data_IF_126621610877
#
_entry.id   IF_126621610877
#
_cell.length_a   1.000
_cell.length_b   1.000
_cell.length_c   1.000
_cell.angle_alpha   90.00
_cell.angle_beta   90.00
_cell.angle_gamma   90.00
#
_symmetry.space_group_name_H-M   'P 1'
#
loop_
_entity.id
_entity.type
_entity.pdbx_description
1 polymer ?
#
# COMPACT_ATOMS: atom_id res chain seq x y z
N UNK A 1 -9.70 50.90 12.99
CA UNK A 1 -8.25 50.83 13.07
C UNK A 1 -8.12 49.47 13.20
N UNK A 2 -7.00 48.72 12.73
CA UNK A 2 -6.80 47.68 12.81
C UNK A 2 -5.17 47.58 14.24
N UNK A 3 -5.07 46.50 15.01
CA UNK A 3 -4.10 46.97 15.90
C UNK A 3 -2.66 46.48 14.64
N UNK A 4 -1.83 47.08 15.11
CA UNK A 4 -0.31 47.31 14.76
C UNK A 4 0.39 45.68 15.46
N UNK A 5 0.35 44.86 15.04
CA UNK A 5 1.20 43.60 14.79
C UNK A 5 2.71 43.92 15.46
N UNK A 6 2.84 43.72 16.53
CA UNK A 6 3.99 43.53 17.20
C UNK A 6 4.93 42.53 16.57
N UNK A 7 5.33 42.89 15.86
CA UNK A 7 6.74 41.73 14.47
C UNK A 7 7.76 41.85 15.47
N UNK A 8 8.26 40.53 15.75
CA UNK A 8 9.69 40.73 16.25
C UNK A 8 10.71 40.18 15.28
N UNK A 9 11.30 41.48 15.29
CA UNK A 9 12.45 41.93 14.45
C UNK A 9 13.65 41.07 14.28
N UNK A 10 13.73 39.91 14.87
CA UNK A 10 14.91 38.77 15.01
C UNK A 10 14.01 37.80 14.01
N UNK A 11 12.91 37.24 14.28
CA UNK A 11 12.05 36.71 13.68
C UNK A 11 11.52 36.81 12.21
N UNK A 12 11.30 38.09 11.75
CA UNK A 12 11.43 38.76 10.43
C UNK A 12 13.16 38.68 9.90
N UNK A 13 13.68 38.90 10.62
CA UNK A 13 15.72 39.25 9.65
C UNK A 13 15.36 37.57 9.58
N UNK A 14 15.07 36.19 10.31
CA UNK A 14 15.20 34.59 9.66
C UNK A 14 14.13 34.08 9.16
N UNK A 15 13.26 35.20 8.64
CA UNK A 15 12.68 34.77 7.67
C UNK A 15 12.64 35.67 6.16
N UNK A 16 13.45 36.24 6.15
CA UNK A 16 14.19 37.14 5.03
C UNK A 16 15.57 36.64 4.47
N UNK A 17 16.31 35.40 5.54
CA UNK A 17 17.33 34.73 5.38
C UNK A 17 17.59 33.45 5.07
N UNK A 18 16.28 32.87 4.75
CA UNK A 18 15.32 31.74 4.14
C UNK A 18 15.00 32.49 2.70
N UNK A 19 15.18 31.43 1.68
CA UNK A 19 14.74 31.90 0.82
C UNK A 19 13.29 31.28 0.34
N UNK A 20 12.18 32.44 -0.11
CA UNK A 20 11.12 32.20 0.27
C UNK A 20 10.44 30.66 -0.80
N UNK A 21 9.45 29.88 -0.70
CA UNK A 21 8.44 28.93 -1.01
C UNK A 21 9.13 28.80 -2.53
N UNK A 22 9.36 27.61 -2.57
CA UNK A 22 9.97 27.71 -4.67
C UNK A 22 9.14 28.29 -5.16
N UNK A 23 8.80 28.92 -6.30
CA UNK A 23 7.57 29.42 -7.52
C UNK A 23 7.33 28.12 -7.72
N UNK A 24 6.42 26.97 -7.39
CA UNK A 24 5.29 26.14 -8.19
C UNK A 24 4.83 26.63 -9.39
N UNK A 25 4.30 27.76 -9.21
CA UNK A 25 3.57 27.92 -10.80
C UNK A 25 3.77 27.39 -11.98
N UNK A 26 5.15 28.07 -12.40
CA UNK A 26 6.12 27.80 -13.50
C UNK A 26 6.48 26.40 -13.70
N UNK A 27 6.92 25.57 -12.26
CA UNK A 27 6.93 24.39 -12.44
C UNK A 27 5.68 23.05 -12.86
N UNK A 28 4.84 23.39 -11.94
CA UNK A 28 3.20 22.67 -12.19
C UNK A 28 2.79 23.17 -13.96
N UNK A 29 2.97 23.94 -14.49
CA UNK A 29 2.26 24.51 -15.65
C UNK A 29 3.42 23.63 -16.82
N UNK A 30 4.42 23.52 -16.35
CA UNK A 30 5.61 22.69 -17.72
C UNK A 30 5.33 21.27 -17.43
N UNK A 31 4.93 20.75 -15.96
CA UNK A 31 4.90 19.38 -15.89
C UNK A 31 3.45 19.00 -16.78
N UNK A 32 2.36 19.80 -16.15
CA UNK A 32 1.15 19.72 -17.17
C UNK A 32 1.38 20.04 -18.45
N UNK A 33 2.38 20.84 -18.90
CA UNK A 33 2.00 20.30 -20.50
C UNK A 33 2.88 19.15 -21.11
N UNK A 34 4.09 18.42 -20.43
CA UNK A 34 5.02 17.75 -20.44
C UNK A 34 4.36 16.26 -20.87
N UNK A 35 3.19 15.94 -19.50
CA UNK A 35 2.27 15.32 -18.81
C UNK A 35 0.78 15.27 -19.92
N UNK A 36 0.69 16.04 -20.51
CA UNK A 36 -0.47 15.83 -21.27
C UNK A 36 -0.97 15.16 -22.19
N UNK A 37 -0.02 14.30 -22.52
CA UNK A 37 0.15 13.56 -23.78
C UNK A 37 0.12 12.03 -22.88
N UNK A 38 0.32 11.92 -21.57
CA UNK A 38 0.64 10.72 -21.24
C UNK A 38 -0.81 10.17 -20.88
N UNK A 39 -1.28 8.95 -21.17
CA UNK A 39 -2.52 8.19 -20.29
C UNK A 39 -1.73 7.75 -19.38
N UNK A 40 -3.12 8.22 -18.25
CA UNK A 40 -2.73 7.70 -16.85
C UNK A 40 -2.18 6.22 -16.39
N UNK A 41 -2.56 5.33 -17.44
CA UNK A 41 -3.08 3.71 -17.24
C UNK A 41 -1.45 3.75 -17.39
N UNK A 42 0.10 4.01 -17.58
CA UNK A 42 1.41 4.50 -17.42
C UNK A 42 1.52 4.22 -15.99
N UNK A 43 0.73 4.63 -15.28
CA UNK A 43 0.85 4.93 -13.62
C UNK A 43 0.85 3.11 -13.11
N UNK A 44 -0.17 2.05 -13.85
CA UNK A 44 0.19 0.45 -13.69
C UNK A 44 1.09 -0.02 -13.85
N UNK A 45 1.99 0.83 -14.78
CA UNK A 45 3.19 0.04 -15.80
C UNK A 45 3.92 -0.14 -14.37
N UNK A 46 5.65 -1.29 -14.95
CA UNK A 46 6.46 -1.13 -14.37
C UNK A 46 7.37 0.57 -14.14
N UNK A 47 7.32 1.11 -15.22
CA UNK A 47 7.73 2.53 -15.52
C UNK A 47 6.88 3.72 -14.51
N UNK A 48 5.39 3.40 -14.62
CA UNK A 48 4.82 4.72 -13.34
C UNK A 48 4.58 3.92 -12.09
N UNK A 49 4.84 2.89 -11.78
CA UNK A 49 4.80 2.38 -10.59
C UNK A 49 5.29 2.93 -9.26
N UNK A 50 6.37 3.99 -9.53
CA UNK A 50 6.71 4.46 -8.41
C UNK A 50 6.01 5.63 -7.81
N UNK A 51 5.85 6.75 -9.17
CA UNK A 51 4.69 7.74 -9.23
C UNK A 51 3.16 7.22 -8.55
N UNK A 52 2.72 6.20 -9.08
CA UNK A 52 1.79 5.80 -8.19
C UNK A 52 1.80 5.29 -7.20
N UNK A 53 2.64 4.55 -6.32
CA UNK A 53 3.01 4.65 -5.21
C UNK A 53 3.34 5.90 -4.54
N UNK A 54 3.96 6.83 -4.95
CA UNK A 54 3.74 8.02 -4.26
C UNK A 54 2.53 8.81 -3.98
N UNK A 55 1.83 8.74 -4.95
CA UNK A 55 0.39 9.30 -5.03
C UNK A 55 -0.39 8.49 -3.97
N UNK A 56 -0.65 7.59 -4.11
CA UNK A 56 -1.12 6.57 -2.35
C UNK A 56 -1.02 7.07 -1.33
N UNK A 57 0.66 6.96 -1.15
CA UNK A 57 0.82 7.57 -0.20
C UNK A 57 0.40 8.90 0.38
N UNK A 58 1.00 9.69 -0.39
CA UNK A 58 0.34 11.15 -0.39
C UNK A 58 -1.34 11.66 -0.50
N UNK A 59 -1.63 10.98 -0.55
CA UNK A 59 -3.37 11.34 -0.70
C UNK A 59 -4.12 10.57 0.34
N UNK A 60 -3.83 9.34 0.54
CA UNK A 60 -4.06 8.65 1.37
C UNK A 60 -3.58 8.58 3.24
N UNK A 61 -2.41 8.75 3.07
CA UNK A 61 -1.99 9.41 4.29
C UNK A 61 -1.80 10.45 5.20
N UNK A 62 -3.25 11.08 4.45
CA UNK A 62 -3.44 12.42 4.84
C UNK A 62 -4.86 12.42 6.00
N UNK A 63 -4.02 12.55 6.97
CA UNK A 63 -5.02 12.50 8.32
C UNK A 63 -6.44 13.69 8.24
N UNK A 64 -7.22 12.77 8.56
CA UNK A 64 -9.47 13.46 7.92
C UNK A 64 -9.53 13.91 9.19
N UNK A 65 -9.20 15.47 8.83
CA UNK A 65 -8.94 16.72 10.18
C UNK A 65 -8.98 18.12 9.36
N UNK A 66 -10.02 18.61 9.11
CA UNK A 66 -10.80 19.90 8.47
C UNK A 66 -9.34 20.71 7.69
N UNK A 67 -8.03 20.45 7.74
CA UNK A 67 -7.28 21.54 6.93
C UNK A 67 -7.00 21.27 5.50
N UNK A 68 -6.88 19.67 5.66
CA UNK A 68 -6.46 19.12 4.03
C UNK A 68 -7.41 17.99 3.54
N UNK A 69 -7.71 18.23 2.40
CA UNK A 69 -8.33 17.16 1.41
C UNK A 69 -7.79 16.12 1.45
N UNK A 70 -8.59 14.92 1.49
CA UNK A 70 -7.54 13.27 1.43
C UNK A 70 -8.39 12.97 -0.31
N UNK A 71 -8.11 11.62 0.15
CA UNK A 71 -8.61 10.74 -0.96
C UNK A 71 -10.13 10.83 -1.34
N UNK A 72 -10.78 10.73 -0.19
CA UNK A 72 -12.29 10.76 -1.20
C UNK A 72 -12.48 12.42 -1.96
N UNK A 73 -11.48 13.68 -1.55
CA UNK A 73 -12.26 14.65 -1.96
C UNK A 73 -11.51 14.91 -3.47
N UNK A 74 -9.87 14.13 -3.14
CA UNK A 74 -9.53 13.60 -4.62
C UNK A 74 -10.50 13.03 -5.87
N UNK A 75 -10.90 11.66 -5.18
CA UNK A 75 -12.18 10.71 -6.10
C UNK A 75 -13.10 11.90 -6.62
N UNK A 76 -14.41 12.65 -5.39
CA UNK A 76 -14.70 13.33 -5.99
C UNK A 76 -14.80 14.36 -7.53
N UNK A 77 -13.22 14.88 -7.10
CA UNK A 77 -12.67 15.79 -8.32
C UNK A 77 -12.21 14.95 -9.70
N UNK A 78 -11.83 13.51 -9.19
CA UNK A 78 -11.34 12.60 -10.36
C UNK A 78 -12.55 12.50 -10.94
N UNK A 79 -14.01 12.48 -10.40
CA UNK A 79 -15.46 11.97 -11.29
C UNK A 79 -15.88 10.71 -10.67
N UNK A 80 -15.65 10.28 -9.62
CA UNK A 80 -16.25 8.98 -9.17
C UNK A 80 -17.13 9.45 -8.05
N UNK A 81 -18.16 8.94 -8.19
CA UNK A 81 -19.77 8.71 -7.50
C UNK A 81 -19.72 8.42 -6.15
N UNK A 82 -20.37 9.15 -5.42
CA UNK A 82 -20.78 8.55 -3.63
C UNK A 82 -20.77 7.54 -3.61
N UNK A 83 -20.96 6.40 -4.58
CA UNK A 83 -21.27 5.28 -4.29
C UNK A 83 -20.36 4.87 -4.52
N UNK A 84 -19.52 4.84 -5.64
CA UNK A 84 -17.64 4.11 -5.78
C UNK A 84 -17.24 4.93 -4.97
N UNK A 85 -17.40 6.02 -4.11
CA UNK A 85 -16.51 6.35 -2.48
C UNK A 85 -16.47 5.67 -1.44
N UNK A 86 -17.75 5.44 -1.23
CA UNK A 86 -18.04 4.06 -0.20
C UNK A 86 -17.61 2.71 -0.52
N UNK A 87 -17.77 2.09 -1.70
CA UNK A 87 -17.62 1.23 -2.22
C UNK A 87 -15.93 0.95 -2.07
N UNK A 88 -15.50 1.89 -2.29
CA UNK A 88 -14.08 2.08 -2.04
C UNK A 88 -13.34 2.32 -0.28
N UNK A 89 -14.29 2.75 0.61
CA UNK A 89 -13.97 3.01 1.76
C UNK A 89 -14.56 1.74 2.79
N UNK A 90 -15.78 1.08 2.10
CA UNK A 90 -16.10 -0.21 3.34
C UNK A 90 -15.63 -1.39 1.95
N UNK A 91 -16.06 -1.85 1.19
CA UNK A 91 -15.92 -2.94 0.35
C UNK A 91 -15.03 -3.36 -0.35
N UNK A 92 -13.87 -2.56 -0.42
CA UNK A 92 -12.18 -2.28 -1.19
C UNK A 92 -11.61 -2.07 0.36
N UNK A 93 -11.61 -1.93 1.55
CA UNK A 93 -11.04 -1.84 2.47
C UNK A 93 -9.77 -2.68 3.00
N UNK A 94 -8.95 -2.47 3.05
CA UNK A 94 -7.38 -3.30 3.30
C UNK A 94 -6.84 -4.00 2.16
N UNK A 95 -7.56 -4.27 0.85
CA UNK A 95 -7.56 -4.88 -0.37
C UNK A 95 -5.98 -3.89 -0.85
N UNK A 96 -6.15 -3.07 -1.59
CA UNK A 96 -5.43 -2.26 -1.98
C UNK A 96 -5.46 -0.62 -1.58
N UNK A 97 -4.43 0.29 -1.01
CA UNK A 97 -4.67 1.55 -0.63
C UNK A 97 -6.25 2.44 -1.51
N UNK A 98 -7.26 3.30 -1.24
CA UNK A 98 -7.98 3.95 -1.36
C UNK A 98 -7.75 4.11 -3.01
N UNK A 99 -6.66 5.04 -2.96
CA UNK A 99 -6.13 6.20 -4.02
C UNK A 99 -5.53 5.28 -4.89
N UNK A 100 -5.36 4.31 -5.08
CA UNK A 100 -5.01 3.34 -5.82
C UNK A 100 -6.26 2.80 -6.99
N UNK A 101 -7.78 2.41 -5.44
CA UNK A 101 -8.76 2.55 -6.55
C UNK A 101 -9.74 3.78 -7.24
N UNK A 102 -9.30 4.67 -6.46
CA UNK A 102 -9.22 5.95 -7.62
C UNK A 102 -8.88 6.01 -8.60
N UNK A 103 -7.24 6.02 -8.52
CA UNK A 103 -6.72 6.07 -10.59
C UNK A 103 -7.19 5.00 -10.66
N UNK A 104 -7.03 3.70 -10.59
CA UNK A 104 -7.55 2.45 -11.25
C UNK A 104 -8.85 3.00 -11.92
N UNK A 105 -9.86 3.49 -11.26
CA UNK A 105 -11.15 3.91 -11.89
C UNK A 105 -10.86 5.05 -12.97
N UNK A 106 -10.07 5.84 -12.52
CA UNK A 106 -10.12 7.10 -13.78
C UNK A 106 -9.33 6.32 -14.91
N UNK A 107 -8.50 5.89 -14.94
CA UNK A 107 -7.55 5.16 -16.00
C UNK A 107 -8.51 4.66 -17.13
N UNK A 108 -9.76 3.99 -16.84
CA UNK A 108 -10.87 3.56 -17.19
C UNK A 108 -11.18 4.52 -18.80
N UNK A 109 -10.77 5.66 -18.54
CA UNK A 109 -11.60 6.59 -19.48
C UNK A 109 -10.09 6.91 -20.66
N UNK A 110 -10.73 7.02 -21.68
CA UNK A 110 -9.59 6.88 -22.95
C UNK A 110 -9.32 8.36 -22.83
N UNK A 111 -9.68 9.31 -22.35
CA UNK A 111 -8.74 10.69 -22.28
C UNK A 111 -8.46 11.19 -20.85
N UNK A 112 -8.50 9.93 -19.93
CA UNK A 112 -7.67 10.19 -19.04
C UNK A 112 -6.02 9.93 -19.15
N UNK A 113 -5.78 10.94 -18.39
CA UNK A 113 -4.33 12.15 -18.97
C UNK A 113 -3.26 12.24 -17.34
N UNK A 114 -2.27 12.39 -17.33
CA UNK A 114 -1.51 12.70 -16.17
C UNK A 114 -1.54 13.86 -15.39
N UNK A 115 -2.09 14.73 -16.50
CA UNK A 115 -2.33 16.94 -16.41
C UNK A 115 -3.20 16.68 -15.27
N UNK A 116 -4.47 16.05 -16.13
CA UNK A 116 -5.75 15.87 -15.53
C UNK A 116 -5.70 15.66 -13.80
N UNK A 117 -5.17 14.67 -13.37
CA UNK A 117 -4.41 14.29 -11.75
C UNK A 117 -3.96 15.80 -11.52
N UNK A 118 -2.75 15.89 -12.09
CA UNK A 118 -1.86 17.51 -11.72
C UNK A 118 -3.18 18.63 -11.56
N UNK A 119 -3.84 19.08 -12.41
CA UNK A 119 -5.28 19.85 -12.21
C UNK A 119 -6.40 20.00 -11.20
N UNK A 120 -6.82 18.39 -10.66
CA UNK A 120 -7.53 17.95 -9.66
C UNK A 120 -6.57 18.46 -8.50
N UNK A 121 -5.27 18.02 -8.25
CA UNK A 121 -4.57 18.44 -7.03
C UNK A 121 -4.46 19.77 -6.91
N UNK A 122 -4.36 20.84 -7.56
CA UNK A 122 -4.48 21.86 -7.66
C UNK A 122 -5.53 22.21 -7.41
N UNK A 123 -6.97 22.01 -7.86
CA UNK A 123 -8.05 22.34 -7.90
C UNK A 123 -8.56 22.05 -6.17
N UNK A 124 -8.08 20.82 -5.58
CA UNK A 124 -7.82 20.67 -3.88
C UNK A 124 -6.60 21.45 -3.16
N UNK A 125 -5.99 21.95 -3.83
CA UNK A 125 -5.15 22.93 -3.04
C UNK A 125 -4.07 21.86 -2.59
N UNK A 126 -3.21 20.52 -3.02
CA UNK A 126 -2.47 19.63 -2.41
C UNK A 126 -1.13 19.95 -3.46
N UNK A 127 -0.97 21.19 -3.44
CA UNK A 127 0.34 21.69 -3.92
C UNK A 127 1.32 20.92 -3.74
N UNK A 128 1.37 20.65 -2.28
CA UNK A 128 2.35 19.69 -1.22
C UNK A 128 2.99 18.47 -2.57
N UNK A 129 1.83 17.52 -2.78
CA UNK A 129 1.66 16.48 -3.42
C UNK A 129 2.13 16.60 -4.44
N UNK A 130 2.09 17.73 -5.19
CA UNK A 130 2.56 18.42 -6.52
C UNK A 130 4.04 18.45 -6.62
N UNK A 131 4.25 18.91 -5.70
CA UNK A 131 5.89 19.33 -5.32
C UNK A 131 6.83 17.79 -4.74
N UNK A 132 5.93 16.82 -4.35
CA UNK A 132 6.59 15.48 -4.33
C UNK A 132 6.97 14.49 -4.86
N UNK A 133 5.97 14.77 -6.04
CA UNK A 133 5.92 13.96 -7.16
C UNK A 133 6.34 14.42 -8.42
N UNK A 134 6.80 15.75 -8.89
CA UNK A 134 7.19 16.52 -9.77
C UNK A 134 8.04 15.75 -10.25
N UNK A 135 9.48 15.07 -9.80
CA UNK A 135 10.61 14.27 -10.25
C UNK A 135 9.98 13.01 -10.99
N UNK A 136 9.19 12.31 -10.43
CA UNK A 136 8.48 10.94 -10.67
C UNK A 136 8.13 11.35 -11.70
N UNK A 137 7.16 12.13 -11.72
CA UNK A 137 6.11 12.40 -13.44
C UNK A 137 7.10 12.60 -14.69
N UNK A 138 8.29 13.73 -14.18
CA UNK A 138 9.14 13.86 -15.44
C UNK A 138 10.08 12.13 -16.08
N UNK A 139 10.45 11.91 -14.98
CA UNK A 139 10.95 10.61 -15.26
C UNK A 139 10.12 9.37 -16.09
N UNK A 140 8.89 9.24 -15.86
CA UNK A 140 7.74 8.91 -16.30
C UNK A 140 7.64 9.53 -17.54
N UNK A 141 7.23 10.74 -18.15
CA UNK A 141 7.13 11.65 -19.53
C UNK A 141 8.54 10.94 -20.05
N UNK A 142 9.98 10.97 -19.41
CA UNK A 142 11.01 10.92 -20.66
C UNK A 142 10.96 9.62 -20.76
N UNK A 143 10.59 8.34 -19.73
CA UNK A 143 10.20 7.27 -20.28
C UNK A 143 9.95 6.76 -21.19
N UNK A 144 8.12 7.30 -21.52
CA UNK A 144 7.05 6.98 -22.33
C UNK A 144 7.95 7.53 -23.44
N UNK A 145 8.65 8.67 -23.44
CA UNK A 145 9.11 9.35 -24.40
C UNK A 145 9.98 9.15 -25.48
N UNK A 146 10.64 8.33 -24.60
CA UNK A 146 11.97 6.97 -25.55
C UNK A 146 11.47 6.04 -26.03
N UNK A 147 10.18 5.31 -25.69
CA UNK A 147 9.51 4.18 -26.20
C UNK A 147 8.79 4.19 -27.28
N UNK A 148 8.38 5.48 -28.01
CA UNK A 148 7.73 6.19 -28.76
C UNK A 148 8.30 6.60 -30.03
N UNK A 149 8.17 6.13 -31.10
CA UNK A 149 8.32 6.74 -32.21
C UNK A 149 7.44 7.91 -32.88
N UNK A 150 7.94 8.91 -33.67
CA UNK A 150 8.08 10.08 -34.09
C UNK A 150 6.61 10.11 -34.60
N UNK A 151 5.64 9.10 -34.90
CA UNK A 151 4.75 8.95 -36.42
C UNK A 151 3.44 9.09 -35.76
N UNK A 152 2.91 9.73 -35.37
CA UNK A 152 1.59 9.82 -34.42
C UNK A 152 1.09 11.06 -34.10
N UNK A 153 0.61 12.13 -34.34
CA UNK A 153 -0.04 13.09 -34.60
C UNK A 153 -0.12 13.84 -32.88
N UNK A 154 -1.24 14.68 -32.55
CA UNK A 154 -1.47 15.42 -31.66
C UNK A 154 -1.92 14.26 -30.03
N UNK A 155 -2.25 13.05 -30.70
CA UNK A 155 -2.93 11.36 -29.79
C UNK A 155 -2.46 11.62 -28.82
N UNK A 156 -2.95 10.70 -27.66
CA UNK A 156 -2.50 10.64 -26.38
C UNK A 156 -2.08 9.21 -26.27
N UNK A 157 -0.80 9.24 -25.93
CA UNK A 157 -0.04 8.52 -25.83
C UNK A 157 -0.69 7.44 -24.92
N UNK A 158 -0.98 5.84 -24.88
CA UNK A 158 -1.49 4.59 -24.36
C UNK A 158 -0.07 3.69 -24.27
N UNK A 159 -0.93 2.91 -22.82
CA UNK A 159 0.45 1.83 -22.64
C UNK A 159 -0.49 0.80 -23.54
N UNK A 160 0.18 -0.65 -24.17
CA UNK A 160 0.03 -1.60 -25.02
C UNK A 160 -0.95 -2.55 -23.81
N UNK A 161 -1.21 -1.81 -22.52
CA UNK A 161 -2.73 -2.64 -21.76
C UNK A 161 -2.91 -1.50 -20.74
N UNK A 162 -4.14 -1.53 -20.67
CA UNK A 162 -5.24 -0.64 -19.56
C UNK A 162 -5.62 -1.70 -18.69
N UNK A 163 -5.04 -1.38 -17.65
CA UNK A 163 -5.44 -2.43 -16.55
C UNK A 163 -7.56 -2.50 -16.01
N UNK A 164 -7.80 -3.40 -15.70
CA UNK A 164 -9.59 -3.29 -15.95
C UNK A 164 -9.63 -2.68 -14.33
N UNK A 165 -10.59 -2.09 -14.41
CA UNK A 165 -11.60 -2.02 -12.99
C UNK A 165 -12.57 -3.38 -12.41
N UNK A 166 -12.75 -3.18 -11.24
CA UNK A 166 -14.31 -4.07 -10.95
C UNK A 166 -15.50 -3.18 -11.47
N UNK A 167 -16.35 -4.28 -11.59
CA UNK A 167 -17.61 -3.31 -12.11
C UNK A 167 -18.29 -2.08 -11.41
N UNK A 168 -18.05 -1.88 -10.53
CA UNK A 168 -18.76 -1.21 -9.73
C UNK A 168 -17.74 -0.10 -9.80
N UNK A 169 -16.97 -0.16 -10.11
CA UNK A 169 -15.86 1.33 -10.55
C UNK A 169 -15.37 1.63 -12.04
N UNK A 170 -15.86 0.84 -12.78
CA UNK A 170 -16.18 1.15 -14.13
C UNK A 170 -16.98 2.07 -14.34
N UNK A 171 -16.57 3.32 -15.14
CA UNK A 171 -17.68 4.34 -15.87
C UNK A 171 -18.93 3.72 -16.81
N UNK A 172 -20.32 3.90 -16.26
CA UNK A 172 -21.11 3.48 -16.86
C UNK A 172 -21.65 4.13 -18.48
N UNK A 173 -20.76 3.15 -19.32
CA UNK A 173 -21.43 3.59 -20.46
C UNK A 173 -22.61 2.96 -21.03
N UNK A 174 -23.73 3.67 -20.95
CA UNK A 174 -24.68 3.01 -22.03
C UNK A 174 -24.59 2.39 -23.18
N UNK A 175 -23.83 1.83 -23.71
CA UNK A 175 -23.31 1.25 -24.90
C UNK A 175 -23.54 0.07 -25.30
N UNK A 176 -24.86 -0.81 -25.76
CA UNK A 176 -24.95 -2.04 -25.99
C UNK A 176 -23.65 -3.31 -26.19
N UNK A 177 -24.05 -4.23 -24.70
CA UNK A 177 -23.23 -5.48 -24.56
C UNK A 177 -23.05 -6.30 -26.03
N UNK A 178 -22.42 -6.08 -27.19
CA UNK A 178 -22.12 -7.02 -28.27
C UNK A 178 -20.79 -8.38 -27.49
N UNK A 179 -21.27 -9.30 -26.94
CA UNK A 179 -20.39 -9.99 -26.40
C UNK A 179 -19.78 -10.78 -27.65
N UNK A 180 -18.56 -11.00 -27.73
CA UNK A 180 -17.58 -12.48 -27.92
C UNK A 180 -16.20 -12.72 -27.28
N UNK A 181 -16.91 -13.63 -26.84
CA UNK A 181 -15.43 -14.65 -26.37
C UNK A 181 -14.42 -14.60 -27.77
N UNK A 182 -13.14 -14.56 -27.42
CA UNK A 182 -11.92 -15.45 -27.68
C UNK A 182 -11.33 -15.85 -26.14
N UNK A 183 -11.23 -17.27 -26.14
CA UNK A 183 -9.72 -17.79 -26.21
C UNK A 183 -8.80 -17.63 -26.68
N UNK A 184 -7.78 -17.68 -26.33
CA UNK A 184 -6.28 -17.89 -27.67
C UNK A 184 -5.45 -18.37 -26.07
N UNK A 185 -5.20 -19.92 -27.12
CA UNK A 185 -3.64 -20.95 -25.83
C UNK A 185 -2.16 -20.71 -26.60
N UNK A 186 -1.64 -20.63 -25.83
CA UNK A 186 -0.23 -21.34 -26.41
C UNK A 186 0.55 -20.30 -26.58
N UNK A 187 2.09 -20.05 -26.31
CA UNK A 187 3.01 -21.09 -26.24
C UNK A 187 4.16 -21.10 -24.98
N UNK A 188 4.76 -22.62 -24.80
CA UNK A 188 5.91 -22.33 -24.27
C UNK A 188 6.99 -22.49 -24.61
N UNK A 189 8.28 -22.31 -23.52
CA UNK A 189 9.59 -22.83 -24.08
C UNK A 189 10.76 -21.64 -24.35
N UNK A 190 11.81 -22.39 -23.58
CA UNK A 190 12.27 -22.50 -21.97
C UNK A 190 13.86 -22.00 -21.72
N UNK A 191 14.29 -22.89 -20.81
CA UNK A 191 15.77 -22.95 -20.39
C UNK A 191 16.54 -21.64 -19.68
N UNK A 192 17.56 -21.41 -19.06
CA UNK A 192 17.90 -22.53 -18.01
C UNK A 192 19.56 -22.17 -17.24
N UNK A 193 19.49 -22.07 -15.69
CA UNK A 193 20.64 -21.30 -15.35
C UNK A 193 20.40 -22.13 -13.77
N UNK A 194 20.07 -23.52 -13.64
CA UNK A 194 20.20 -24.26 -12.00
C UNK A 194 22.16 -24.01 -11.89
N UNK A 195 22.21 -23.29 -10.37
CA UNK A 195 23.30 -24.01 -9.52
C UNK A 195 22.75 -24.11 -8.51
N UNK A 196 22.03 -25.33 -7.82
CA UNK A 196 22.03 -25.80 -6.63
C UNK A 196 22.86 -25.36 -5.17
N UNK A 197 21.55 -25.43 -4.38
CA UNK A 197 21.22 -26.28 -3.43
C UNK A 197 20.01 -25.98 -2.21
N UNK A 198 19.67 -26.69 -1.52
CA UNK A 198 19.87 -27.95 -0.93
C UNK A 198 18.67 -28.32 -0.77
N UNK A 199 18.43 -29.74 -0.19
CA UNK A 199 17.23 -30.84 -0.35
C UNK A 199 16.31 -30.15 1.47
N UNK A 200 15.61 -29.87 0.66
CA UNK A 200 14.33 -29.70 2.16
C UNK A 200 12.78 -29.49 1.69
N UNK A 201 11.61 -29.77 1.99
CA UNK A 201 10.60 -30.15 1.82
C UNK A 201 10.08 -28.57 0.82
N UNK A 202 9.86 -28.10 -0.03
CA UNK A 202 9.64 -27.14 -0.82
C UNK A 202 8.14 -26.48 -0.35
N UNK A 203 8.02 -25.43 0.67
CA UNK A 203 7.59 -25.16 1.54
C UNK A 203 6.58 -23.69 0.05
N UNK A 204 5.48 -23.79 0.02
CA UNK A 204 4.57 -22.35 -1.24
C UNK A 204 5.21 -20.97 -0.13
N UNK A 205 5.28 -20.82 0.58
CA UNK A 205 5.77 -19.80 1.13
C UNK A 205 5.99 -19.88 2.78
N UNK A 206 6.97 -18.57 3.31
CA UNK A 206 7.19 -18.72 4.77
C UNK A 206 6.81 -17.91 4.90
N UNK A 207 5.62 -18.12 6.48
CA UNK A 207 5.01 -16.66 7.41
C UNK A 207 6.00 -16.23 8.23
N UNK A 208 5.70 -15.34 9.42
CA UNK A 208 6.06 -15.23 10.77
C UNK A 208 4.87 -14.62 11.17
N UNK A 209 4.01 -15.43 12.19
CA UNK A 209 2.45 -15.13 13.04
C UNK A 209 3.19 -13.82 14.38
N UNK A 210 2.09 -12.93 14.51
CA UNK A 210 2.70 -12.50 15.60
C UNK A 210 1.20 -11.76 16.22
N UNK A 211 0.99 -12.42 17.43
CA UNK A 211 0.08 -12.76 17.96
C UNK A 211 0.24 -12.12 19.85
N UNK A 212 -0.99 -11.24 20.51
CA UNK A 212 -0.83 -11.30 21.71
C UNK A 212 -1.66 -12.75 22.25
N UNK A 213 -1.92 -12.65 23.39
CA UNK A 213 -2.08 -14.20 24.50
C UNK A 213 -3.46 -14.48 24.00
N UNK A 214 -4.81 -13.08 23.89
CA UNK A 214 -5.97 -13.40 23.36
C UNK A 214 -6.21 -13.66 21.73
N UNK A 215 -4.52 -13.65 21.05
CA UNK A 215 -5.08 -14.09 19.78
C UNK A 215 -4.36 -15.49 19.41
N UNK A 216 -3.91 -16.01 20.80
CA UNK A 216 -3.15 -17.29 20.54
C UNK A 216 -4.39 -18.53 20.04
N UNK A 217 -5.43 -18.84 20.35
CA UNK A 217 -6.63 -19.31 20.11
C UNK A 217 -6.39 -19.59 18.29
N UNK A 218 -6.82 -18.66 17.76
CA UNK A 218 -6.57 -18.12 16.16
C UNK A 218 -5.26 -18.29 15.55
N UNK A 219 -4.48 -17.88 16.08
CA UNK A 219 -2.69 -18.65 15.77
C UNK A 219 -2.54 -19.88 15.66
N UNK A 220 -3.43 -20.79 16.46
CA UNK A 220 -2.95 -22.12 16.64
C UNK A 220 -4.23 -22.64 15.46
N UNK A 221 -5.14 -21.86 15.04
CA UNK A 221 -6.46 -22.48 14.21
C UNK A 221 -5.39 -22.48 13.05
N UNK A 222 -5.00 -21.08 12.40
CA UNK A 222 -4.71 -20.76 11.24
C UNK A 222 -2.98 -21.33 11.15
N UNK A 223 -2.50 -21.44 11.87
CA UNK A 223 -1.19 -22.71 12.10
C UNK A 223 -1.41 -23.91 11.21
N UNK A 224 -2.74 -24.83 12.11
CA UNK A 224 -3.45 -25.50 11.60
C UNK A 224 -3.68 -26.03 9.97
N UNK A 225 -4.23 -24.95 9.53
CA UNK A 225 -4.54 -24.25 8.58
C UNK A 225 -3.50 -24.58 7.58
N UNK A 226 -2.54 -23.18 7.65
CA UNK A 226 -1.02 -23.50 6.60
C UNK A 226 -0.51 -24.63 6.85
N UNK A 227 -0.40 -25.40 7.64
CA UNK A 227 0.48 -26.71 7.37
C UNK A 227 -0.45 -27.83 6.88
N UNK A 228 -1.89 -27.88 6.73
CA UNK A 228 -2.49 -28.95 6.00
C UNK A 228 -2.73 -28.70 4.48
N UNK A 229 -2.02 -27.13 4.08
CA UNK A 229 -1.99 -26.90 2.69
C UNK A 229 -1.23 -27.53 1.71
N UNK A 230 -1.55 -27.34 0.51
CA UNK A 230 -0.64 -28.26 -0.54
C UNK A 230 -0.27 -26.80 -1.54
N UNK A 231 0.83 -26.05 -2.07
CA UNK A 231 1.62 -26.37 -1.39
C UNK A 231 1.85 -26.28 -0.07
N UNK A 232 2.37 -26.45 0.96
CA UNK A 232 2.62 -26.22 2.18
C UNK A 232 3.27 -24.92 2.78
N UNK A 233 2.50 -24.22 3.43
CA UNK A 233 3.00 -22.98 4.46
C UNK A 233 3.50 -23.29 5.67
N UNK A 234 5.43 -22.46 5.14
CA UNK A 234 5.79 -22.79 5.90
C UNK A 234 5.54 -21.61 7.35
N UNK A 235 5.25 -21.95 9.27
CA UNK A 235 5.04 -21.06 9.78
C UNK A 235 5.77 -20.98 11.10
N UNK A 236 6.14 -19.69 11.59
CA UNK A 236 7.40 -19.39 12.06
C UNK A 236 6.50 -18.86 13.20
N UNK A 237 6.32 -19.36 14.73
CA UNK A 237 6.27 -19.10 16.03
C UNK A 237 7.19 -19.06 17.03
N UNK A 238 7.54 -17.80 17.52
CA UNK A 238 8.56 -17.99 18.88
C UNK A 238 8.90 -18.68 19.71
N UNK A 239 7.50 -18.78 20.06
CA UNK A 239 7.36 -19.95 21.40
C UNK A 239 8.06 -21.26 20.86
N UNK A 240 7.73 -21.90 19.35
CA UNK A 240 7.95 -23.11 19.17
C UNK A 240 9.41 -22.95 18.79
N UNK A 241 10.20 -21.68 18.66
CA UNK A 241 11.65 -21.63 18.89
C UNK A 241 12.91 -21.31 19.67
N UNK A 242 12.31 -21.62 20.42
CA UNK A 242 12.24 -21.40 22.56
C UNK A 242 13.76 -21.39 22.83
N UNK A 243 14.47 -22.14 22.08
CA UNK A 243 15.90 -22.54 22.47
C UNK A 243 16.88 -21.69 21.51
N UNK A 244 16.63 -20.95 20.57
CA UNK A 244 17.32 -20.39 19.79
C UNK A 244 17.01 -18.96 20.30
N UNK A 245 15.65 -18.29 20.60
CA UNK A 245 15.39 -17.48 21.11
C UNK A 245 15.98 -17.20 22.36
N UNK A 246 16.15 -17.96 23.43
CA UNK A 246 16.72 -17.81 24.83
C UNK A 246 18.26 -17.25 24.66
N UNK A 247 18.68 -17.80 23.07
CA UNK A 247 20.40 -17.98 23.18
C UNK A 247 20.97 -16.34 22.59
N UNK A 248 19.76 -16.29 21.69
CA UNK A 248 20.27 -14.51 20.67
C UNK A 248 19.00 -14.01 19.98
N UNK A 249 17.91 -13.69 21.29
CA UNK A 249 16.90 -13.09 21.03
C UNK A 249 16.56 -11.99 19.72
N UNK A 250 17.29 -11.21 19.57
CA UNK A 250 16.90 -9.83 18.54
C UNK A 250 17.77 -10.18 17.30
N UNK A 251 18.75 -10.76 17.30
CA UNK A 251 20.16 -11.92 16.21
C UNK A 251 18.81 -12.31 15.40
N UNK A 252 18.19 -13.00 15.97
CA UNK A 252 17.15 -14.49 15.72
C UNK A 252 16.03 -13.97 15.05
N UNK A 253 15.14 -12.93 15.61
CA UNK A 253 14.25 -12.48 14.87
C UNK A 253 14.16 -11.69 13.93
N UNK A 254 15.38 -11.09 13.91
CA UNK A 254 16.29 -10.25 12.99
C UNK A 254 16.02 -11.03 11.83
N UNK A 255 16.81 -12.66 11.21
CA UNK A 255 17.56 -13.45 10.74
C UNK A 255 15.87 -13.50 9.91
N UNK A 256 15.24 -14.21 11.05
CA UNK A 256 14.03 -14.82 10.44
C UNK A 256 13.22 -13.92 10.05
N UNK A 257 12.72 -12.57 10.43
CA UNK A 257 12.09 -11.34 9.75
C UNK A 257 12.75 -11.20 8.42
N UNK A 258 13.57 -11.17 7.79
CA UNK A 258 14.29 -11.08 6.70
C UNK A 258 13.93 -11.99 5.78
N UNK A 259 14.21 -13.44 6.49
CA UNK A 259 14.10 -14.83 5.72
C UNK A 259 12.45 -15.06 5.12
N UNK A 260 11.31 -14.84 6.05
CA UNK A 260 10.25 -15.13 5.63
C UNK A 260 9.49 -14.45 4.93
N UNK A 261 8.39 -14.89 3.51
CA UNK A 261 7.97 -14.22 2.47
C UNK A 261 6.99 -12.85 3.54
N UNK A 262 6.24 -13.10 4.54
CA UNK A 262 5.37 -12.44 4.83
C UNK A 262 5.42 -12.57 6.57
N UNK A 263 4.88 -11.09 7.02
CA UNK A 263 4.64 -11.37 7.93
C UNK A 263 3.14 -10.93 8.83
N UNK A 264 2.00 -11.98 9.65
CA UNK A 264 1.01 -12.03 9.55
C UNK A 264 1.00 -11.53 10.83
N UNK A 265 0.45 -10.14 11.52
CA UNK A 265 -0.26 -9.84 12.79
C UNK A 265 -1.57 -10.52 13.23
N UNK A 266 -1.84 -11.27 14.19
CA UNK A 266 -3.13 -11.53 14.09
C UNK A 266 -3.71 -10.29 15.02
N UNK A 267 -4.70 -9.26 14.79
CA UNK A 267 -4.95 -8.08 14.90
C UNK A 267 -6.47 -8.17 16.02
N UNK A 268 -6.08 -8.76 17.74
CA UNK A 268 -6.84 -8.47 18.81
C UNK A 268 -6.86 -7.41 19.36
N UNK A 269 -8.02 -7.17 20.15
CA UNK A 269 -7.94 -6.03 21.19
C UNK A 269 -6.83 -5.78 22.36
N UNK A 270 -5.91 -6.94 22.19
CA UNK A 270 -4.53 -7.08 23.21
C UNK A 270 -3.48 -6.72 22.32
N UNK A 271 -3.48 -7.09 21.03
CA UNK A 271 -2.39 -6.65 20.20
C UNK A 271 -2.71 -5.00 19.93
N UNK A 272 -3.46 -4.40 19.66
CA UNK A 272 -3.78 -3.04 19.77
C UNK A 272 -3.33 -2.57 21.02
N UNK A 273 -3.37 -2.90 22.32
CA UNK A 273 -3.15 -2.32 23.05
C UNK A 273 -1.64 -2.33 23.95
N UNK A 274 -1.21 -3.43 23.62
CA UNK A 274 0.25 -4.04 23.72
C UNK A 274 1.50 -2.94 22.11
N UNK A 275 0.71 -2.61 21.45
CA UNK A 275 1.46 -1.87 20.58
C UNK A 275 1.71 -0.36 20.80
N UNK A 276 0.32 -0.21 21.46
CA UNK A 276 0.00 1.51 21.80
C UNK A 276 0.50 2.15 23.39
N UNK A 277 0.64 0.92 24.10
CA UNK A 277 0.81 0.95 25.59
C UNK A 277 2.82 1.18 25.86
N UNK A 278 3.65 2.28 25.39
CA UNK A 278 4.99 2.15 26.45
C UNK A 278 4.86 1.75 27.53
N UNK A 279 3.62 1.79 28.50
CA UNK A 279 4.52 1.97 30.06
C UNK A 279 4.41 0.40 30.75
N UNK A 280 3.19 -0.71 30.07
CA UNK A 280 3.72 -1.97 30.93
C UNK A 280 4.37 -3.12 29.74
N UNK A 281 5.98 -2.43 30.39
CA UNK A 281 7.38 -2.99 29.90
C UNK A 281 7.42 -4.07 31.03
N UNK A 282 7.21 -3.64 32.54
CA UNK A 282 8.04 -4.89 33.53
C UNK A 282 7.29 -5.38 33.96
N UNK A 283 5.64 -5.33 34.40
CA UNK A 283 5.14 -5.84 35.07
C UNK A 283 4.36 -7.04 34.88
N UNK A 284 4.26 -7.72 33.41
CA UNK A 284 4.06 -8.79 33.06
C UNK A 284 5.26 -9.99 32.65
N UNK A 285 5.39 -10.92 33.63
CA UNK A 285 6.80 -11.89 32.97
C UNK A 285 5.66 -12.90 32.11
N UNK A 286 6.19 -12.31 31.08
CA UNK A 286 5.10 -13.19 29.73
C UNK A 286 6.04 -14.41 29.29
N UNK A 287 5.64 -15.75 30.08
CA UNK A 287 6.49 -16.54 29.95
C UNK A 287 6.08 -17.14 28.31
N UNK A 288 5.37 -16.58 27.54
CA UNK A 288 4.99 -16.66 26.13
C UNK A 288 6.05 -15.54 25.41
N UNK A 289 6.97 -16.46 24.37
CA UNK A 289 7.66 -15.35 23.78
C UNK A 289 7.07 -14.73 22.30
N UNK A 290 6.51 -15.06 21.74
CA UNK A 290 5.39 -14.00 20.44
C UNK A 290 4.84 -12.74 21.54
N UNK A 291 4.09 -12.95 22.75
CA UNK A 291 3.73 -11.91 23.52
C UNK A 291 4.79 -10.99 24.10
N UNK A 292 6.14 -11.81 24.25
CA UNK A 292 7.04 -10.61 24.75
C UNK A 292 7.92 -9.94 23.67
N UNK A 293 8.04 -10.31 22.48
CA UNK A 293 8.68 -9.84 21.82
C UNK A 293 7.90 -8.96 20.17
N UNK A 294 6.63 -9.07 20.62
CA UNK A 294 5.45 -8.08 19.61
C UNK A 294 5.73 -7.25 19.62
N UNK A 295 6.21 -6.01 20.59
CA UNK A 295 6.66 -4.65 20.40
C UNK A 295 7.98 -4.84 19.22
N UNK A 296 8.82 -5.48 19.64
CA UNK A 296 10.16 -5.50 18.73
C UNK A 296 10.02 -5.63 17.41
N UNK A 297 9.20 -6.69 17.04
CA UNK A 297 8.59 -7.32 15.66
C UNK A 297 7.66 -5.92 15.18
N UNK A 298 6.94 -5.79 15.68
CA UNK A 298 6.11 -4.24 15.12
C UNK A 298 7.07 -2.88 14.92
N UNK A 299 7.86 -2.76 15.96
CA UNK A 299 9.13 -1.66 15.14
C UNK A 299 9.92 -2.36 14.22
N UNK A 300 10.17 -3.68 13.95
CA UNK A 300 10.78 -3.70 12.41
C UNK A 300 9.49 -3.40 11.23
N UNK A 301 8.28 -4.19 11.56
CA UNK A 301 7.68 -3.63 10.58
C UNK A 301 7.33 -2.09 9.91
N UNK A 302 7.26 -1.31 11.08
CA UNK A 302 7.57 0.34 10.84
C UNK A 302 8.54 0.56 9.97
N UNK A 303 9.50 -0.45 10.57
CA UNK A 303 10.93 0.64 10.22
C UNK A 303 10.92 -0.49 8.73
N UNK A 304 10.61 -0.93 7.86
CA UNK A 304 10.57 -1.70 6.77
C UNK A 304 9.57 -0.84 6.06
N UNK A 305 8.16 -0.73 6.48
CA UNK A 305 7.54 0.27 5.78
C UNK A 305 7.93 1.58 5.84
N UNK A 306 8.93 2.61 6.23
CA UNK A 306 9.41 3.31 6.32
C UNK A 306 10.41 3.83 5.14
N UNK A 307 11.58 2.58 5.55
CA UNK A 307 12.72 2.55 4.78
C UNK A 307 11.92 1.62 3.19
N UNK A 308 10.61 1.31 2.98
CA UNK A 308 10.43 1.01 1.06
C UNK A 308 9.18 1.78 0.95
N UNK A 309 9.95 3.03 1.64
CA UNK A 309 8.78 4.58 1.06
C UNK A 309 7.04 4.21 1.34
N UNK A 310 7.03 3.68 2.56
CA UNK A 310 5.71 3.45 2.90
C UNK A 310 4.80 2.68 1.88
N UNK A 311 5.31 1.20 1.50
CA UNK A 311 4.23 0.59 0.69
C UNK A 311 4.42 -0.69 1.57
N UNK A 312 3.18 -0.87 2.22
CA UNK A 312 3.45 -2.46 2.92
C UNK A 312 3.54 -3.51 1.70
N UNK A 313 4.20 -4.33 1.49
CA UNK A 313 4.63 -5.77 0.64
C UNK A 313 4.32 -6.93 1.58
N UNK A 314 4.87 -6.83 2.47
CA UNK A 314 5.00 -8.40 3.51
C UNK A 314 4.11 -8.28 4.57
N UNK A 315 3.60 -7.08 5.13
CA UNK A 315 2.55 -7.12 5.77
C UNK A 315 1.28 -7.24 5.83
N UNK A 316 0.34 -8.46 6.29
CA UNK A 316 -0.78 -9.17 5.81
C UNK A 316 -1.44 -9.71 7.25
N UNK A 317 -2.38 -8.93 7.88
CA UNK A 317 -2.91 -9.14 9.35
C UNK A 317 -4.26 -9.97 9.33
N UNK A 318 -4.44 -10.70 9.93
CA UNK A 318 -5.84 -11.13 10.31
C UNK A 318 -6.37 -11.04 11.56
N UNK A 319 -7.61 -10.73 11.51
CA UNK A 319 -8.34 -10.18 12.44
C UNK A 319 -9.54 -11.40 12.90
N UNK A 320 -9.82 -11.76 14.22
CA UNK A 320 -10.74 -12.96 14.36
C UNK A 320 -12.04 -11.82 14.45
N UNK A 321 -13.24 -12.81 13.61
CA UNK A 321 -14.24 -12.65 13.65
C UNK A 321 -15.15 -11.62 14.69
N UNK A 322 -14.55 -12.18 15.96
CA UNK A 322 -14.87 -11.46 17.56
C UNK A 322 -13.95 -9.50 16.97
N UNK A 323 -13.41 -9.96 17.23
CA UNK A 323 -12.78 -8.32 16.97
C UNK A 323 -12.66 -7.37 16.18
N UNK A 324 -13.46 -8.13 14.86
CA UNK A 324 -13.73 -6.75 13.59
C UNK A 324 -14.15 -5.47 13.98
N UNK A 325 -15.08 -5.47 14.47
CA UNK A 325 -15.91 -4.30 14.88
C UNK A 325 -14.65 -3.18 16.00
N UNK A 326 -14.08 -3.93 16.57
CA UNK A 326 -13.28 -3.12 17.67
C UNK A 326 -12.05 -2.31 16.30
N UNK A 327 -11.42 -3.45 15.81
CA UNK A 327 -10.04 -3.27 14.73
C UNK A 327 -10.72 -2.53 13.71
N UNK A 328 -11.85 -2.17 12.99
CA UNK A 328 -12.33 -1.22 12.22
C UNK A 328 -12.50 -0.32 12.65
N UNK A 329 -12.64 0.67 14.40
CA UNK A 329 -12.77 1.69 15.04
C UNK A 329 -11.43 2.03 15.70
N UNK A 330 -10.09 1.15 15.40
CA UNK A 330 -8.89 1.99 16.20
C UNK A 330 -8.21 2.44 14.64
N UNK A 331 -7.45 3.68 15.68
CA UNK A 331 -6.44 4.30 14.15
C UNK A 331 -5.13 3.81 14.28
N UNK A 332 -4.79 2.65 13.49
CA UNK A 332 -4.38 1.59 12.77
C UNK A 332 -2.92 2.51 12.07
N UNK A 333 -1.61 1.98 12.87
CA UNK A 333 -1.01 2.16 11.44
C UNK A 333 -1.37 1.68 10.25
N UNK A 334 -0.82 2.34 9.58
CA UNK A 334 -0.80 1.97 7.56
C UNK A 334 -0.29 0.28 7.29
N UNK A 335 0.76 0.10 8.37
CA UNK A 335 1.04 -1.76 7.99
C UNK A 335 0.35 -2.59 8.48
N UNK A 336 -0.65 -2.48 9.51
CA UNK A 336 -2.03 -2.97 9.72
C UNK A 336 -3.20 -2.79 9.34
N UNK A 337 -3.33 -1.84 8.63
CA UNK A 337 -4.73 -1.70 7.68
C UNK A 337 -4.89 -2.21 6.96
N UNK A 338 -3.84 -3.36 6.45
CA UNK A 338 -4.50 -4.33 5.14
C UNK A 338 -4.50 -5.65 5.59
N UNK A 339 -5.84 -6.29 6.29
CA UNK A 339 -6.42 -7.13 7.00
C UNK A 339 -7.56 -8.13 6.34
N UNK A 340 -7.17 -9.40 6.94
CA UNK A 340 -8.67 -10.33 6.14
C UNK A 340 -9.10 -10.69 7.47
N UNK A 341 -10.20 -11.19 7.44
CA UNK A 341 -11.21 -11.76 8.67
C UNK A 341 -10.55 -13.16 9.18
N UNK A 342 -10.48 -14.17 9.99
CA UNK A 342 -10.60 -15.51 10.38
C UNK A 342 -11.34 -16.10 9.69
N UNK A 343 -13.09 -15.87 8.83
CA UNK A 343 -13.39 -16.72 8.15
C UNK A 343 -13.29 -16.46 6.66
N UNK A 344 -12.40 -15.97 6.17
CA UNK A 344 -11.90 -15.09 4.87
C UNK A 344 -10.71 -16.08 4.72
N UNK A 345 -10.12 -17.30 5.59
CA UNK A 345 -8.77 -17.58 5.81
C UNK A 345 -8.36 -18.23 4.40
N UNK A 346 -9.12 -18.94 4.04
CA UNK A 346 -9.09 -19.56 2.60
C UNK A 346 -8.89 -18.83 1.45
N UNK A 347 -9.14 -17.56 0.93
CA UNK A 347 -9.20 -16.65 0.53
C UNK A 347 -7.65 -15.87 0.38
N UNK A 348 -7.40 -15.87 1.86
CA UNK A 348 -6.14 -15.18 2.50
C UNK A 348 -4.92 -16.36 1.94
N UNK A 349 -5.24 -17.16 2.05
CA UNK A 349 -3.84 -18.78 1.79
C UNK A 349 -4.02 -18.62 0.13
N UNK A 350 -4.95 -18.71 -0.49
CA UNK A 350 -5.13 -18.48 -2.23
C UNK A 350 -4.14 -16.73 -2.44
N UNK A 351 -4.42 -16.10 -1.76
CA UNK A 351 -3.89 -14.83 -2.13
C UNK A 351 -1.98 -14.76 -2.06
N UNK A 352 -1.32 -15.63 -0.69
CA UNK A 352 -0.20 -15.30 -0.36
C UNK A 352 0.42 -16.60 -1.05
N UNK A 353 -0.06 -17.42 -1.78
CA UNK A 353 0.72 -18.53 -2.78
C UNK A 353 0.53 -18.20 -3.87
N UNK A 354 -0.45 -17.62 -4.78
CA UNK A 354 -0.25 -16.88 -5.91
C UNK A 354 1.21 -15.94 -6.24
N UNK A 355 1.43 -15.74 -5.26
CA UNK A 355 2.28 -13.70 -5.26
C UNK A 355 3.77 -14.41 -5.22
N UNK A 356 3.53 -15.88 -5.51
CA UNK A 356 5.01 -16.51 -5.67
C UNK A 356 5.19 -17.34 -6.96
N UNK A 357 4.11 -17.61 -7.88
CA UNK A 357 4.59 -17.97 -8.80
C UNK A 357 4.37 -17.17 -9.92
#
# INVERSE_FOLDING_TARGET
MFAKRKVDPELEKLRNEVDGPPNLDMTIVNIQRESSRIHAAYLFEHIGKATLQKLCLLLSSTATGKIYDGWQEFAAHMGLTMEQIRCIDYDFKGLQDPTYYVLLAYVQSPEATIDKILSVLQKIRRLDVINQIKAYVHDLVNAVSQHVTPSHGPEIIQPGHIPKAPLVLSPISMVECKSKMKESESMYMPQDRQQKQQHKQTYGCIVMLTFANDGLPTAECITKIFRSKQPRIGVLILQEQEKQVYSRAEEFIDDCFKQVDYVIPILTKGYIEKINNPLKIYEQLHNNLDTKYLKYIYSLLRYEYVRNQCCNNRVRCIVPDKDVYTIVRENLHPTLQAWFRESDIDGFVNNILFHKI
#
